data_IF_041159346948
#
_entry.id   IF_041159346948
#
_cell.length_a   1.000
_cell.length_b   1.000
_cell.length_c   1.000
_cell.angle_alpha   90.00
_cell.angle_beta   90.00
_cell.angle_gamma   90.00
#
_symmetry.space_group_name_H-M   'P 1'
#
loop_
_entity.id
_entity.type
_entity.pdbx_description
1 polymer ?
#
# COMPACT_ATOMS: atom_id res chain seq x y z
N UNK A 1 14.23 7.69 -11.79
CA UNK A 1 13.30 7.01 -12.49
C UNK A 1 13.54 5.72 -12.20
N UNK A 2 15.07 5.35 -11.65
CA UNK A 2 15.56 3.90 -11.37
C UNK A 2 14.41 3.36 -9.74
N UNK A 3 14.31 4.38 -8.84
CA UNK A 3 13.88 4.09 -7.72
C UNK A 3 12.24 3.40 -7.76
N UNK A 4 12.05 4.46 -8.80
CA UNK A 4 10.45 3.81 -9.07
C UNK A 4 10.25 2.83 -9.74
N UNK A 5 11.22 2.35 -10.77
CA UNK A 5 11.48 1.07 -11.16
C UNK A 5 11.34 -0.29 -10.11
N UNK A 6 12.55 0.24 -9.58
CA UNK A 6 12.56 -0.71 -8.61
C UNK A 6 11.16 -0.88 -6.90
N UNK A 7 10.55 0.43 -6.63
CA UNK A 7 9.48 0.00 -6.06
C UNK A 7 8.09 -0.33 -6.68
N UNK A 8 7.94 -0.42 -7.63
CA UNK A 8 6.97 -1.23 -8.82
C UNK A 8 7.24 -2.64 -8.55
N UNK A 9 8.08 -3.02 -8.07
CA UNK A 9 8.37 -4.82 -7.63
C UNK A 9 8.60 -4.91 -6.04
N UNK A 10 9.54 -3.93 -5.23
CA UNK A 10 9.65 -4.27 -3.90
C UNK A 10 8.21 -3.97 -3.12
N UNK A 11 7.63 -3.01 -3.42
CA UNK A 11 6.29 -2.47 -2.54
C UNK A 11 5.62 -3.58 -3.10
N UNK A 12 5.09 -3.98 -3.38
CA UNK A 12 4.07 -5.27 -4.02
C UNK A 12 4.61 -6.70 -3.01
N UNK A 13 6.06 -6.88 -3.36
CA UNK A 13 6.81 -8.05 -2.50
C UNK A 13 6.33 -7.56 -1.22
N UNK A 14 6.76 -6.69 -0.71
CA UNK A 14 6.58 -6.46 0.71
C UNK A 14 5.56 -6.85 1.62
N UNK A 15 4.26 -6.41 0.16
CA UNK A 15 2.76 -7.06 0.76
C UNK A 15 2.38 -8.31 1.09
N UNK A 16 3.30 -9.03 0.43
CA UNK A 16 3.13 -10.27 0.17
C UNK A 16 4.12 -11.07 1.03
N UNK A 17 5.59 -10.29 1.60
CA UNK A 17 6.19 -10.64 2.90
C UNK A 17 5.78 -10.59 4.19
N UNK A 18 4.56 -9.21 4.53
CA UNK A 18 3.85 -9.22 5.61
C UNK A 18 2.60 -10.44 5.42
N UNK A 19 1.91 -10.53 4.35
CA UNK A 19 0.97 -11.63 4.72
C UNK A 19 1.62 -13.15 4.97
N UNK A 20 2.64 -13.26 4.52
CA UNK A 20 3.63 -14.72 4.71
C UNK A 20 3.83 -14.60 6.02
N UNK A 21 4.55 -13.68 6.49
CA UNK A 21 5.20 -13.78 7.79
C UNK A 21 3.81 -13.75 8.76
N UNK A 22 2.53 -13.28 8.73
CA UNK A 22 1.58 -13.11 9.73
C UNK A 22 0.93 -14.57 9.68
N UNK A 23 0.89 -15.23 8.20
CA UNK A 23 0.40 -16.42 8.11
C UNK A 23 1.00 -17.30 9.09
N UNK A 24 2.61 -17.29 9.10
CA UNK A 24 3.71 -18.38 9.87
C UNK A 24 3.59 -18.13 11.04
N UNK A 25 3.20 -16.65 11.84
CA UNK A 25 3.27 -16.67 13.21
C UNK A 25 1.58 -16.49 13.63
N UNK A 26 0.81 -17.09 13.07
CA UNK A 26 -0.69 -17.63 13.55
C UNK A 26 -0.58 -19.33 13.75
N UNK A 27 0.19 -19.90 12.91
CA UNK A 27 0.61 -21.05 13.11
C UNK A 27 -0.07 -22.00 14.86
N UNK A 28 1.13 -21.19 15.41
CA UNK A 28 0.89 -21.48 16.78
C UNK A 28 -0.62 -20.89 17.60
N UNK A 29 -1.71 -20.62 16.88
CA UNK A 29 -2.46 -19.59 17.48
C UNK A 29 -2.21 -18.56 18.54
N UNK A 30 -1.22 -17.84 17.96
CA UNK A 30 -0.41 -16.98 18.92
C UNK A 30 0.09 -15.98 18.03
N UNK A 31 -0.90 -14.88 17.71
CA UNK A 31 -0.30 -13.60 16.86
C UNK A 31 -0.98 -12.51 17.49
N UNK A 32 0.25 -11.98 18.18
CA UNK A 32 -0.15 -10.73 18.46
C UNK A 32 1.52 -9.75 19.06
N UNK A 33 1.10 -9.31 20.09
CA UNK A 33 3.29 -8.43 20.51
C UNK A 33 3.98 -9.23 19.98
N UNK A 34 4.96 -9.31 19.34
CA UNK A 34 5.90 -10.00 19.11
C UNK A 34 6.88 -10.03 18.07
N UNK A 35 7.57 -10.84 17.47
CA UNK A 35 8.76 -10.90 16.03
C UNK A 35 7.57 -10.47 15.18
N UNK A 36 7.04 -11.41 15.30
CA UNK A 36 5.97 -11.56 13.61
C UNK A 36 5.22 -10.92 13.32
N UNK A 37 4.49 -10.33 14.72
CA UNK A 37 3.95 -8.73 14.33
C UNK A 37 4.79 -8.15 13.71
N UNK A 38 6.09 -7.67 14.53
CA UNK A 38 6.58 -6.82 14.34
C UNK A 38 7.23 -6.49 12.73
N UNK A 39 7.50 -7.82 12.81
CA UNK A 39 8.25 -7.85 11.37
C UNK A 39 7.14 -7.72 10.11
N UNK A 40 6.11 -8.46 10.27
CA UNK A 40 4.91 -8.37 9.24
C UNK A 40 4.81 -6.86 9.26
N UNK A 41 4.09 -6.01 10.06
CA UNK A 41 4.13 -4.76 10.03
C UNK A 41 5.15 -3.59 9.38
N UNK A 42 6.47 -3.70 10.05
CA UNK A 42 7.88 -2.90 9.07
C UNK A 42 7.59 -3.60 7.96
N UNK A 43 7.19 -4.59 7.40
CA UNK A 43 7.78 -5.39 6.24
C UNK A 43 6.61 -4.05 5.31
N UNK A 44 5.44 -4.47 5.75
CA UNK A 44 4.49 -3.47 4.78
C UNK A 44 4.74 -2.20 4.81
N UNK A 45 5.41 -1.74 6.27
CA UNK A 45 5.73 -0.27 6.09
C UNK A 45 6.80 0.02 5.16
N UNK A 46 7.30 -0.32 4.88
CA UNK A 46 8.30 -0.40 4.02
C UNK A 46 7.82 -0.40 2.63
N UNK A 47 6.88 -1.07 2.16
CA UNK A 47 6.30 -1.49 1.16
C UNK A 47 5.46 -0.07 1.02
N UNK A 48 4.82 0.62 1.73
CA UNK A 48 3.89 1.90 1.73
C UNK A 48 4.35 3.50 1.58
N UNK A 49 6.24 3.43 2.14
CA UNK A 49 6.81 3.73 2.31
C UNK A 49 7.62 3.75 0.58
N UNK A 50 7.81 3.06 -0.03
CA UNK A 50 8.08 2.71 -1.59
C UNK A 50 7.15 3.11 -2.32
N UNK A 51 5.37 3.30 -2.15
CA UNK A 51 4.42 3.27 -3.30
C UNK A 51 4.43 4.96 -3.19
N UNK A 52 5.44 5.72 -2.30
CA UNK A 52 5.48 7.50 -2.70
C UNK A 52 6.17 6.68 -3.94
N UNK A 53 7.04 6.33 -4.58
CA UNK A 53 7.73 6.65 -5.57
C UNK A 53 6.74 6.44 -6.56
N UNK A 54 6.40 5.18 -6.56
CA UNK A 54 4.97 4.48 -8.05
C UNK A 54 4.46 5.74 -8.23
N UNK A 55 3.74 6.13 -6.92
CA UNK A 55 2.08 7.21 -7.24
C UNK A 55 3.12 8.54 -7.92
N UNK A 56 4.02 9.14 -7.38
CA UNK A 56 4.82 10.54 -8.32
C UNK A 56 5.82 9.83 -9.52
N UNK A 57 5.71 8.26 -10.06
CA UNK A 57 5.84 8.04 -10.91
C UNK A 57 4.47 8.15 -11.90
N UNK A 58 3.61 7.93 -11.44
CA UNK A 58 2.21 7.20 -12.34
C UNK A 58 2.05 9.26 -12.77
N UNK A 59 2.02 9.93 -11.88
CA UNK A 59 1.87 11.34 -12.03
C UNK A 59 2.67 11.81 -13.25
N UNK A 60 3.68 11.58 -13.35
CA UNK A 60 4.46 11.96 -14.25
C UNK A 60 4.78 10.88 -15.75
N UNK A 61 3.88 9.84 -15.97
CA UNK A 61 3.41 9.62 -16.87
C UNK A 61 2.35 9.93 -17.75
N UNK A 62 1.20 10.35 -16.58
CA UNK A 62 0.11 10.99 -17.21
C UNK A 62 -0.03 12.53 -17.46
N UNK A 63 -0.84 12.89 -18.51
CA UNK A 63 -0.50 13.81 -18.69
C UNK A 63 -1.36 15.61 -18.01
N UNK A 64 -0.70 16.50 -18.14
CA UNK A 64 -1.10 17.63 -16.63
C UNK A 64 -2.59 17.91 -16.64
N UNK A 65 -3.39 17.60 -15.61
CA UNK A 65 -4.35 18.05 -15.92
C UNK A 65 -4.78 18.32 -14.21
N UNK A 66 -5.91 18.91 -14.11
CA UNK A 66 -6.58 18.70 -12.96
C UNK A 66 -7.16 17.35 -11.65
N UNK A 67 -7.53 16.85 -12.93
CA UNK A 67 -7.95 15.01 -12.17
C UNK A 67 -6.81 14.52 -12.16
N UNK A 68 -5.75 13.95 -12.36
CA UNK A 68 -4.67 14.09 -12.24
C UNK A 68 -3.57 14.76 -10.89
N UNK A 69 -3.82 15.51 -10.79
CA UNK A 69 -3.58 16.51 -9.48
C UNK A 69 -4.02 16.02 -7.96
N UNK A 70 -5.99 16.04 -8.32
CA UNK A 70 -6.46 15.18 -7.40
C UNK A 70 -6.63 13.94 -6.92
N UNK A 71 -6.31 12.78 -8.22
CA UNK A 71 -6.16 11.87 -7.98
C UNK A 71 -5.02 11.19 -7.23
N UNK A 72 -3.77 11.81 -7.36
CA UNK A 72 -2.67 11.97 -6.71
C UNK A 72 -2.33 12.18 -5.23
N UNK A 73 -3.35 13.05 -5.00
CA UNK A 73 -3.32 14.04 -4.03
C UNK A 73 -4.38 13.16 -3.19
N UNK A 74 -5.44 12.69 -3.42
CA UNK A 74 -6.27 11.12 -2.90
C UNK A 74 -5.72 10.40 -2.59
N UNK A 75 -4.62 9.74 -3.24
CA UNK A 75 -4.06 8.67 -3.17
C UNK A 75 -2.57 8.83 -1.96
N UNK A 76 -1.97 10.08 -2.20
CA UNK A 76 -1.15 10.49 -1.15
C UNK A 76 -1.54 10.63 -0.18
N UNK A 77 -2.95 11.17 0.34
CA UNK A 77 -3.45 11.21 1.87
C UNK A 77 -3.77 10.03 2.11
N UNK A 78 -4.54 8.97 1.87
CA UNK A 78 -4.76 7.81 2.05
C UNK A 78 -3.40 6.89 2.67
N UNK A 79 -2.05 7.39 1.45
CA UNK A 79 -0.94 6.50 2.07
C UNK A 79 -0.60 7.27 3.10
N UNK A 80 -0.63 8.15 3.59
CA UNK A 80 -0.12 8.81 5.13
C UNK A 80 -0.87 8.51 5.91
N UNK A 81 -2.59 8.47 5.72
CA UNK A 81 -3.09 7.85 6.53
C UNK A 81 -3.23 6.06 6.86
N UNK A 82 -2.48 5.52 5.92
CA UNK A 82 -2.25 4.01 6.45
C UNK A 82 -0.54 3.74 6.61
N UNK A 83 0.33 4.80 6.72
CA UNK A 83 1.67 4.99 7.35
C UNK A 83 1.28 5.45 8.69
N UNK A 84 0.85 6.20 8.99
CA UNK A 84 0.43 6.11 10.63
C UNK A 84 -0.55 5.49 11.29
N UNK A 85 -1.29 4.28 10.64
CA UNK A 85 -1.94 3.16 11.31
C UNK A 85 -0.83 2.41 11.18
N UNK A 86 -0.22 1.81 10.23
CA UNK A 86 1.14 0.75 10.68
C UNK A 86 2.11 0.90 11.81
N UNK A 87 2.45 2.34 11.49
CA UNK A 87 3.45 3.32 12.47
C UNK A 87 2.54 3.16 14.29
N UNK A 88 1.45 3.21 14.34
CA UNK A 88 0.68 3.17 15.62
C UNK A 88 0.73 1.56 15.70
N UNK A 89 0.32 1.04 14.78
CA UNK A 89 -0.11 -0.60 15.28
C UNK A 89 1.46 -1.07 15.48
N UNK A 90 2.87 -0.95 15.09
CA UNK A 90 3.83 -0.79 15.30
C UNK A 90 4.46 -0.22 16.58
N UNK A 91 3.82 0.27 17.25
CA UNK A 91 4.01 1.08 18.80
C UNK A 91 3.35 0.45 19.65
N UNK A 92 2.29 0.37 19.42
CA UNK A 92 1.74 -0.71 20.21
C UNK A 92 1.97 -1.91 20.04
N UNK A 93 2.42 -2.40 19.40
CA UNK A 93 3.44 -4.12 19.23
C UNK A 93 4.28 -3.95 20.41
N UNK A 94 5.35 -2.88 20.41
CA UNK A 94 6.52 -2.82 21.03
C UNK A 94 6.35 -2.73 22.83
N UNK A 95 4.90 -1.70 22.41
CA UNK A 95 5.00 -1.27 24.23
C UNK A 95 3.98 -2.60 25.24
N UNK A 96 2.83 -3.04 24.36
CA UNK A 96 1.96 -4.27 25.03
C UNK A 96 2.69 -5.26 25.52
N UNK A 97 3.00 -5.63 26.61
CA UNK A 97 3.33 -6.76 27.21
C UNK A 97 2.62 -8.03 26.76
N UNK A 98 1.30 -7.68 25.91
CA UNK A 98 0.30 -9.00 25.63
C UNK A 98 -0.79 -8.22 25.09
N UNK A 99 -1.80 -9.78 24.44
CA UNK A 99 -2.80 -8.98 23.17
C UNK A 99 -4.19 -7.97 24.27
N UNK A 100 -4.25 -8.24 25.35
CA UNK A 100 -5.33 -7.67 25.95
C UNK A 100 -5.30 -5.83 26.19
N UNK A 101 -3.25 -5.77 26.78
CA UNK A 101 -2.88 -4.81 26.55
C UNK A 101 -2.93 -3.88 25.54
N UNK A 102 -2.21 -4.60 24.29
CA UNK A 102 -1.75 -3.82 22.72
C UNK A 102 -3.85 -3.43 22.12
N UNK A 103 -4.71 -4.62 22.60
CA UNK A 103 -6.17 -4.20 22.24
C UNK A 103 -6.82 -2.84 23.13
N UNK A 104 -6.22 -2.76 24.08
CA UNK A 104 -6.46 -1.53 24.84
C UNK A 104 -6.02 -0.37 24.29
N UNK A 105 -4.66 -0.07 24.46
CA UNK A 105 -3.81 1.14 23.67
C UNK A 105 -4.46 1.19 21.89
N UNK A 106 -4.63 0.35 21.16
CA UNK A 106 -5.63 0.56 20.08
C UNK A 106 -6.69 0.70 20.09
N UNK A 107 -7.65 1.10 21.60
CA UNK A 107 -8.72 1.47 21.48
C UNK A 107 -9.05 3.09 21.82
N UNK A 108 -7.53 3.56 22.95
CA UNK A 108 -7.45 4.72 23.47
C UNK A 108 -7.06 5.31 22.36
N UNK A 109 -5.97 5.10 21.54
CA UNK A 109 -5.63 5.39 20.43
C UNK A 109 -6.76 5.53 19.27
N UNK A 110 -7.82 4.76 18.77
CA UNK A 110 -8.56 5.13 18.11
C UNK A 110 -9.69 6.18 18.59
N UNK A 111 -10.08 6.22 20.20
CA UNK A 111 -10.80 7.14 20.64
C UNK A 111 -10.70 8.78 20.53
N UNK A 112 -9.59 8.75 20.45
CA UNK A 112 -9.29 9.78 19.72
C UNK A 112 -9.99 10.27 18.86
N UNK A 113 -10.97 12.07 19.38
CA UNK A 113 -11.91 12.37 18.20
C UNK A 113 -11.06 12.51 16.60
N UNK A 114 -11.79 11.56 15.86
CA UNK A 114 -11.48 11.48 14.24
C UNK A 114 -10.52 11.05 13.93
N UNK A 115 -9.38 9.98 14.96
CA UNK A 115 -8.09 9.20 14.59
C UNK A 115 -8.77 7.91 13.77
N UNK A 116 -9.81 6.95 14.81
CA UNK A 116 -10.55 6.30 14.10
C UNK A 116 -10.73 6.07 12.36
N UNK A 117 -11.91 7.28 12.58
CA UNK A 117 -12.43 7.53 10.63
C UNK A 117 -10.91 8.26 9.77
N UNK A 118 -10.05 8.67 10.39
CA UNK A 118 -9.08 9.14 9.77
C UNK A 118 -7.44 8.09 8.91
N UNK A 119 -7.55 7.05 10.22
CA UNK A 119 -6.56 6.13 10.11
C UNK A 119 -6.65 4.61 9.88
N UNK A 120 -8.12 4.18 10.50
CA UNK A 120 -8.75 2.79 10.09
C UNK A 120 -9.62 2.49 9.27
N UNK A 121 -10.50 3.32 9.02
CA UNK A 121 -11.85 3.52 8.49
C UNK A 121 -11.61 3.86 7.11
N UNK A 122 -11.82 5.46 6.84
CA UNK A 122 -11.68 5.81 5.78
C UNK A 122 -10.47 5.94 4.55
N UNK A 123 -9.40 6.97 5.86
CA UNK A 123 -8.17 7.78 5.35
C UNK A 123 -7.45 6.18 4.42
N UNK A 124 -6.97 5.33 5.11
CA UNK A 124 -6.27 4.49 4.44
C UNK A 124 -7.38 4.20 2.86
N UNK A 125 -8.57 3.79 2.67
CA UNK A 125 -9.22 3.51 1.38
C UNK A 125 -9.23 4.26 0.76
N UNK A 126 -8.87 5.43 0.45
CA UNK A 126 -8.34 6.47 0.08
C UNK A 126 -6.87 6.53 -1.06
N UNK A 127 -6.13 5.34 -0.25
CA UNK A 127 -5.22 5.08 -1.21
C UNK A 127 -5.47 4.40 -2.37
N UNK A 128 -6.11 3.10 -2.21
CA UNK A 128 -6.36 2.21 -3.04
C UNK A 128 -7.80 2.61 -4.18
N UNK A 129 -8.63 3.70 -3.45
CA UNK A 129 -9.39 4.55 -4.90
C UNK A 129 -8.59 5.11 -5.33
N UNK A 130 -7.28 5.71 -4.59
CA UNK A 130 -6.46 6.63 -5.55
C UNK A 130 -5.49 5.97 -6.82
N UNK A 131 -5.29 5.06 -6.08
CA UNK A 131 -4.78 3.84 -6.94
C UNK A 131 -5.43 3.26 -8.53
N UNK A 132 -6.70 2.75 -8.01
CA UNK A 132 -7.73 2.66 -8.83
C UNK A 132 -8.36 3.63 -10.22
N UNK A 133 -8.16 5.04 -9.47
CA UNK A 133 -7.98 5.79 -10.58
C UNK A 133 -7.28 6.09 -11.43
N UNK A 134 -6.39 6.48 -10.77
CA UNK A 134 -4.72 6.77 -11.54
C UNK A 134 -4.66 5.27 -12.50
N UNK A 135 -4.32 4.28 -12.16
CA UNK A 135 -4.63 2.71 -13.26
C UNK A 135 -5.48 3.09 -14.36
N UNK A 136 -6.72 3.30 -14.12
CA UNK A 136 -8.16 3.73 -14.69
C UNK A 136 -7.75 5.08 -15.76
N UNK A 137 -6.92 6.16 -15.18
CA UNK A 137 -6.14 7.19 -16.18
C UNK A 137 -5.17 6.71 -17.30
N UNK A 138 -4.71 5.95 -16.87
CA UNK A 138 -3.37 5.41 -17.51
C UNK A 138 -4.40 3.49 -18.86
N UNK A 139 -5.00 3.52 -18.07
CA UNK A 139 -5.50 2.47 -19.28
C UNK A 139 -6.39 3.39 -20.32
N UNK A 140 -7.25 4.49 -19.91
CA UNK A 140 -7.83 4.88 -20.74
C UNK A 140 -7.04 5.49 -21.77
N UNK A 141 -5.65 6.14 -21.59
CA UNK A 141 -4.64 6.47 -22.18
C UNK A 141 -3.68 5.57 -22.68
N UNK A 142 -4.35 4.64 -22.42
CA UNK A 142 -3.57 2.82 -23.60
C UNK A 142 -2.61 3.25 -23.24
N UNK A 143 -1.88 3.60 -21.83
CA UNK A 143 -0.60 3.54 -21.12
C UNK A 143 -0.46 1.76 -21.31
N UNK A 144 -1.32 1.31 -20.22
CA UNK A 144 -1.70 0.05 -19.99
C UNK A 144 -2.55 -0.68 -20.13
N UNK A 145 -2.84 -1.77 -19.90
CA UNK A 145 -3.77 -2.86 -20.39
C UNK A 145 -4.74 -2.50 -19.61
N UNK A 146 -6.03 -2.59 -19.98
CA UNK A 146 -7.17 -2.39 -19.17
C UNK A 146 -7.62 -3.36 -17.69
N UNK A 147 -7.28 -4.42 -18.55
CA UNK A 147 -7.38 -5.29 -17.53
C UNK A 147 -6.66 -5.23 -15.81
N UNK A 148 -5.75 -4.17 -15.79
CA UNK A 148 -4.86 -3.83 -14.98
C UNK A 148 -5.67 -3.06 -13.52
N UNK A 149 -6.75 -2.80 -14.51
CA UNK A 149 -7.75 -2.07 -13.28
C UNK A 149 -8.41 -3.04 -12.65
N UNK A 150 -9.01 -4.15 -13.18
CA UNK A 150 -9.39 -5.20 -12.64
C UNK A 150 -9.00 -6.00 -11.41
N UNK A 151 -7.72 -6.11 -12.19
CA UNK A 151 -6.66 -6.76 -10.76
C UNK A 151 -6.17 -6.34 -9.84
N UNK A 152 -6.31 -4.51 -9.99
CA UNK A 152 -6.13 -3.59 -8.41
C UNK A 152 -7.59 -3.50 -7.81
N UNK A 153 -8.90 -3.25 -8.06
CA UNK A 153 -9.98 -4.05 -7.55
C UNK A 153 -9.50 -5.02 -6.64
N UNK A 154 -9.60 -6.31 -7.73
CA UNK A 154 -9.50 -7.59 -6.96
C UNK A 154 -8.89 -7.66 -5.70
N UNK A 155 -7.18 -7.03 -6.01
CA UNK A 155 -6.32 -7.12 -5.09
C UNK A 155 -6.85 -5.95 -3.79
N UNK A 156 -7.44 -5.12 -4.09
CA UNK A 156 -7.77 -4.12 -2.70
C UNK A 156 -8.82 -5.05 -2.11
N UNK A 157 -9.66 -5.79 -2.50
CA UNK A 157 -10.86 -6.36 -2.51
C UNK A 157 -10.57 -7.24 -1.15
N UNK A 158 -9.38 -8.18 -1.70
CA UNK A 158 -8.91 -9.50 -0.83
C UNK A 158 -9.07 -9.43 0.62
N UNK A 159 -8.49 -8.61 1.07
CA UNK A 159 -7.85 -8.33 2.57
C UNK A 159 -9.26 -8.18 3.17
N UNK A 160 -10.44 -7.65 2.63
CA UNK A 160 -11.69 -6.99 3.00
C UNK A 160 -12.53 -8.56 3.78
N UNK A 161 -12.13 -9.53 2.54
CA UNK A 161 -12.49 -10.97 2.70
C UNK A 161 -11.94 -11.47 3.79
N UNK A 162 -10.70 -11.65 3.95
CA UNK A 162 -9.19 -12.04 4.74
C UNK A 162 -8.47 -11.83 4.66
N UNK A 163 -7.60 -11.07 5.44
CA UNK A 163 -6.24 -10.79 5.67
C UNK A 163 -5.34 -12.09 5.37
N UNK A 164 -5.41 -13.29 5.39
CA UNK A 164 -4.79 -13.95 5.05
C UNK A 164 -4.96 -14.50 3.12
N UNK A 165 -5.71 -13.56 2.66
CA UNK A 165 -5.18 -13.31 1.19
C UNK A 165 -4.45 -12.08 1.13
N UNK A 166 -3.60 -11.78 1.69
CA UNK A 166 -2.92 -10.59 1.53
C UNK A 166 -1.56 -10.80 0.77
N UNK A 167 -1.18 -12.32 0.65
CA UNK A 167 0.19 -12.87 0.03
C UNK A 167 -0.25 -12.62 -1.36
N UNK A 168 -1.68 -13.12 -1.77
CA UNK A 168 -2.26 -13.41 -3.39
C UNK A 168 -2.52 -11.50 -3.71
N UNK A 169 -2.95 -10.54 -2.31
CA UNK A 169 -3.18 -9.02 -3.19
C UNK A 169 -1.96 -8.78 -3.14
N UNK A 170 -0.65 -9.19 -2.76
CA UNK A 170 0.25 -8.16 -2.97
C UNK A 170 0.94 -9.20 -4.37
N UNK A 171 0.55 -10.43 -4.75
CA UNK A 171 1.31 -10.83 -5.98
C UNK A 171 -0.09 -10.22 -7.34
N UNK A 172 -1.08 -9.98 -6.77
CA UNK A 172 -1.94 -9.25 -8.14
C UNK A 172 -1.96 -7.45 -7.75
N UNK A 173 -0.82 -6.97 -7.01
CA UNK A 173 -0.62 -5.60 -7.16
C UNK A 173 0.96 -5.66 -8.25
N UNK A 174 1.80 -6.84 -7.90
CA UNK A 174 2.80 -6.82 -8.53
C UNK A 174 2.57 -7.16 -10.27
N UNK A 175 1.49 -7.64 -10.28
CA UNK A 175 0.91 -8.08 -11.88
C UNK A 175 0.52 -6.70 -12.16
N UNK A 176 -0.28 -5.67 -11.55
CA UNK A 176 -0.13 -4.59 -12.09
C UNK A 176 0.66 -3.65 -12.66
N UNK A 177 1.47 -3.57 -11.17
CA UNK A 177 2.79 -2.65 -11.24
C UNK A 177 3.64 -2.96 -12.05
N UNK A 178 3.70 -3.99 -12.54
CA UNK A 178 5.05 -4.67 -13.64
C UNK A 178 4.68 -3.52 -14.79
N UNK A 179 3.20 -3.84 -15.47
CA UNK A 179 3.19 -3.03 -16.82
C UNK A 179 3.35 -1.29 -16.62
N UNK A 180 3.92 -0.42 -15.52
CA UNK A 180 4.00 0.70 -15.18
C UNK A 180 5.41 0.58 -16.01
N UNK A 181 6.46 -0.49 -16.07
CA UNK A 181 7.95 -0.73 -15.77
C UNK A 181 8.95 -0.41 -17.27
N UNK A 182 7.99 -0.76 -18.49
CA UNK A 182 8.16 -0.39 -20.27
C UNK A 182 8.02 1.73 -20.18
N UNK A 183 7.19 2.25 -19.52
CA UNK A 183 7.21 3.21 -19.43
C UNK A 183 7.90 3.77 -18.80
N UNK A 184 8.35 3.84 -17.25
CA UNK A 184 9.23 4.22 -16.63
C UNK A 184 10.99 4.52 -17.15
N UNK A 185 11.06 2.87 -18.45
CA UNK A 185 12.38 2.74 -19.17
C UNK A 185 12.16 3.73 -20.13
N UNK A 186 11.42 3.82 -20.71
CA UNK A 186 11.41 5.18 -22.19
C UNK A 186 11.10 5.94 -21.37
N UNK A 187 10.94 6.67 -20.61
CA UNK A 187 10.82 8.00 -19.75
C UNK A 187 12.32 8.43 -19.19
N UNK A 188 12.85 7.12 -18.60
CA UNK A 188 14.24 7.16 -18.44
C UNK A 188 15.11 7.52 -19.31
N UNK A 189 15.09 7.39 -20.67
CA UNK A 189 16.16 6.87 -21.81
C UNK A 189 15.73 8.38 -22.49
N UNK A 190 14.69 9.03 -22.19
CA UNK A 190 14.13 10.57 -22.57
C UNK A 190 14.55 11.50 -22.04
N UNK A 191 15.31 11.06 -20.76
CA UNK A 191 16.16 12.23 -19.76
C UNK A 191 17.33 11.94 -19.56
N UNK A 192 17.84 11.96 -20.36
CA UNK A 192 19.44 11.79 -20.85
C UNK A 192 20.44 12.43 -20.25
N UNK A 193 20.11 13.36 -19.09
CA UNK A 193 20.82 14.02 -18.16
C UNK A 193 20.15 14.35 -16.57
N UNK A 194 20.06 14.00 -15.44
CA UNK A 194 20.27 14.93 -14.43
C UNK A 194 21.66 14.15 -13.80
#
# INVERSE_FOLDING_TARGET
MRIARFATVAAPLCVVAYGLIRLVGRLDGQYGPGLDWQASHVANLIGLLLLVFVILSMRRLLSPGWGREAAVAVTLVGLVAAVVQFTADIVQGLLAADRPEMREMSREFRAIPGADLAFYQVGPQLLYVGLLVLFAMLAYAREVPWWSVGVIVASSLLPVVSLDLLPVSGIGYLVAFVQLRPLLEERQALSPVA
#
